data_IF_806649557634
#
_entry.id   IF_806649557634
#
_cell.length_a   1.000
_cell.length_b   1.000
_cell.length_c   1.000
_cell.angle_alpha   90.00
_cell.angle_beta   90.00
_cell.angle_gamma   90.00
#
_symmetry.space_group_name_H-M   'P 1'
#
loop_
_entity.id
_entity.type
_entity.pdbx_description
1 polymer ?
#
# COMPACT_ATOMS: atom_id res chain seq x y z
N UNK A 1 7.21 22.21 -13.09
CA UNK A 1 7.34 21.39 -11.76
C UNK A 1 7.28 19.97 -12.25
N UNK A 2 8.60 18.57 -12.14
CA UNK A 2 8.58 17.61 -11.81
C UNK A 2 7.68 17.31 -10.27
N UNK A 3 6.07 17.40 -10.61
CA UNK A 3 5.80 16.35 -9.52
C UNK A 3 6.43 14.80 -9.95
N UNK A 4 7.14 14.57 -8.60
CA UNK A 4 7.73 12.88 -8.87
C UNK A 4 6.22 12.64 -8.73
N UNK A 5 5.86 11.46 -9.28
CA UNK A 5 4.99 10.56 -8.97
C UNK A 5 5.27 10.24 -7.55
N UNK A 6 4.46 9.94 -6.93
CA UNK A 6 4.55 8.72 -5.26
C UNK A 6 4.54 7.55 -5.25
N UNK A 7 5.45 7.35 -4.55
CA UNK A 7 5.44 5.71 -4.68
C UNK A 7 4.94 5.21 -3.14
N UNK A 8 4.19 3.51 -3.66
CA UNK A 8 3.76 3.35 -2.16
C UNK A 8 4.81 1.78 -2.00
N UNK A 9 4.87 1.41 -1.02
CA UNK A 9 5.38 0.12 -0.95
C UNK A 9 4.02 -0.77 -1.17
N UNK A 10 3.90 -1.79 -1.56
CA UNK A 10 3.69 -3.07 -1.70
C UNK A 10 3.16 -4.21 -0.80
N UNK A 11 2.75 -4.32 0.39
CA UNK A 11 2.63 -5.27 0.60
C UNK A 11 1.97 -7.01 0.38
N UNK A 12 2.29 -7.96 0.45
CA UNK A 12 1.05 -9.21 0.48
C UNK A 12 0.99 -9.81 1.45
N UNK A 13 -0.08 -10.49 2.04
CA UNK A 13 -0.38 -10.93 2.61
C UNK A 13 -0.73 -13.01 2.26
N UNK A 14 0.59 -13.79 2.66
CA UNK A 14 0.49 -14.85 1.84
C UNK A 14 -0.43 -15.32 2.74
N UNK A 15 -0.91 -15.43 4.18
CA UNK A 15 -2.21 -15.75 4.37
C UNK A 15 -3.52 -15.58 4.03
N UNK A 16 -3.56 -14.06 3.71
CA UNK A 16 -4.28 -13.54 2.38
C UNK A 16 -4.16 -13.27 1.42
N UNK A 17 -4.40 -14.27 0.22
CA UNK A 17 -3.38 -13.46 -1.03
C UNK A 17 -4.64 -13.06 -2.27
N UNK A 18 -5.44 -12.75 -1.56
CA UNK A 18 -6.53 -11.95 -1.90
C UNK A 18 -6.42 -10.56 -1.54
N UNK A 19 -5.68 -9.95 -0.69
CA UNK A 19 -5.18 -8.67 0.25
C UNK A 19 -3.73 -8.25 -0.04
N UNK A 20 -3.91 -6.86 -0.80
CA UNK A 20 -3.22 -6.20 -0.95
C UNK A 20 -2.73 -5.02 0.24
N UNK A 21 -1.24 -4.79 0.90
CA UNK A 21 -1.45 -3.32 1.73
C UNK A 21 -0.65 -2.59 0.80
N UNK A 22 -0.83 -1.41 0.60
CA UNK A 22 -0.66 -0.29 0.11
C UNK A 22 0.21 1.03 1.33
N UNK A 23 1.18 0.98 1.48
CA UNK A 23 1.75 2.18 2.02
C UNK A 23 2.10 3.48 1.41
N UNK A 24 2.63 4.41 2.58
CA UNK A 24 3.38 5.53 1.75
C UNK A 24 5.02 4.74 1.65
N UNK A 25 5.72 4.91 0.83
CA UNK A 25 7.02 4.31 0.74
C UNK A 25 7.59 5.25 1.80
N UNK A 26 8.73 4.46 2.42
CA UNK A 26 9.20 4.58 3.69
C UNK A 26 8.25 4.63 5.10
N UNK A 27 7.06 4.80 4.80
CA UNK A 27 6.36 4.64 6.23
C UNK A 27 7.07 3.33 7.33
N UNK A 28 6.72 2.22 6.39
CA UNK A 28 6.95 1.23 6.91
C UNK A 28 5.49 0.61 7.05
N UNK A 29 5.51 -0.69 7.60
CA UNK A 29 4.15 -1.35 8.06
C UNK A 29 3.28 -0.61 9.18
N UNK A 30 1.95 -0.21 9.48
CA UNK A 30 1.35 0.48 10.16
C UNK A 30 1.30 -0.24 11.51
N UNK A 31 0.76 0.63 12.43
CA UNK A 31 0.42 -0.85 13.57
C UNK A 31 -0.88 -1.43 13.31
N UNK A 32 -0.28 -2.56 12.46
CA UNK A 32 -0.89 -3.81 12.08
C UNK A 32 -0.83 -4.73 13.18
N UNK A 33 -1.91 -5.75 13.71
CA UNK A 33 -2.50 -6.62 14.85
C UNK A 33 -1.29 -7.92 14.41
N UNK A 34 -0.35 -7.86 13.20
CA UNK A 34 0.24 -8.96 12.90
C UNK A 34 1.32 -8.60 11.71
N UNK A 35 1.96 -7.92 11.61
CA UNK A 35 3.19 -7.14 10.57
C UNK A 35 3.96 -7.92 10.38
N UNK A 36 4.16 -9.32 10.59
CA UNK A 36 4.88 -10.47 10.32
C UNK A 36 4.49 -11.60 9.08
N UNK A 37 3.21 -11.00 9.34
CA UNK A 37 2.34 -11.55 8.33
C UNK A 37 2.34 -10.46 6.77
N UNK A 38 2.69 -9.69 6.55
CA UNK A 38 2.99 -8.67 5.50
C UNK A 38 4.34 -8.59 5.06
N UNK A 39 4.38 -9.24 3.63
CA UNK A 39 5.57 -9.10 2.80
C UNK A 39 5.74 -8.31 1.74
N UNK A 40 7.07 -7.38 1.90
CA UNK A 40 6.95 -5.91 0.45
C UNK A 40 7.18 -7.04 -0.39
N UNK A 41 6.05 -6.79 -1.56
CA UNK A 41 6.33 -7.61 -2.89
C UNK A 41 6.83 -6.38 -3.72
N UNK A 42 6.72 -5.54 -3.68
CA UNK A 42 7.09 -4.05 -4.34
C UNK A 42 6.97 -2.94 -4.22
N UNK A 43 6.80 -2.35 -5.24
CA UNK A 43 6.51 -0.64 -4.77
C UNK A 43 5.57 -0.26 -5.95
N UNK A 44 4.52 0.41 -6.21
CA UNK A 44 3.54 0.85 -7.01
C UNK A 44 4.07 2.19 -6.94
N UNK A 45 3.06 2.83 -7.99
CA UNK A 45 3.56 3.94 -8.59
C UNK A 45 1.54 4.53 -8.42
N UNK A 46 1.49 5.85 -7.81
CA UNK A 46 0.26 6.53 -7.04
C UNK A 46 -0.58 6.22 -8.77
N UNK A 47 -0.04 6.61 -10.16
CA UNK A 47 -1.16 5.87 -10.96
C UNK A 47 -1.74 4.62 -11.09
N UNK A 48 -1.14 3.77 -10.68
CA UNK A 48 -1.60 2.20 -10.25
C UNK A 48 -2.62 2.06 -9.38
N UNK A 49 -2.75 3.10 -8.28
CA UNK A 49 -3.48 3.22 -7.52
C UNK A 49 -5.02 3.72 -7.91
N UNK A 50 -6.20 3.69 -7.68
CA UNK A 50 -7.63 4.68 -8.46
C UNK A 50 -7.37 5.51 -7.35
N UNK A 51 -7.68 7.04 -8.08
CA UNK A 51 -7.60 8.19 -6.73
C UNK A 51 -8.43 8.17 -5.93
N UNK A 52 -9.27 7.52 -6.06
CA UNK A 52 -10.38 7.57 -4.44
C UNK A 52 -9.51 7.07 -3.31
N UNK A 53 -9.03 5.89 -3.41
CA UNK A 53 -7.96 4.99 -2.98
C UNK A 53 -6.79 5.74 -2.53
N UNK A 54 -6.54 5.95 -3.51
CA UNK A 54 -5.16 7.30 -2.70
C UNK A 54 -5.53 8.30 -1.65
N UNK A 55 -6.59 8.73 -2.13
CA UNK A 55 -7.18 10.07 -1.45
C UNK A 55 -7.42 9.08 0.44
N UNK A 56 -7.83 8.04 0.12
CA UNK A 56 -7.68 7.02 1.33
C UNK A 56 -6.24 6.58 2.09
N UNK A 57 -5.69 6.16 1.60
CA UNK A 57 -3.90 6.09 1.84
C UNK A 57 -3.30 7.27 2.34
N UNK A 58 -3.83 8.33 1.41
CA UNK A 58 -2.71 9.81 1.89
C UNK A 58 -3.66 10.34 3.22
N UNK A 59 -5.32 9.77 3.70
CA UNK A 59 -5.49 10.30 5.09
C UNK A 59 -5.09 9.35 6.10
N UNK A 60 -5.08 8.14 5.57
CA UNK A 60 -4.76 7.25 6.79
C UNK A 60 -3.00 6.52 6.82
N UNK A 61 -2.36 6.79 5.70
CA UNK A 61 -1.20 6.45 5.60
C UNK A 61 -0.73 4.68 5.28
N UNK A 62 -2.50 4.33 4.88
CA UNK A 62 -2.19 2.83 4.60
C UNK A 62 -3.39 2.80 4.00
N UNK A 63 -3.88 1.71 2.86
CA UNK A 63 -4.85 1.30 2.21
C UNK A 63 -4.64 0.27 1.76
N UNK A 64 -5.84 -0.42 2.80
CA UNK A 64 -6.53 -2.30 2.10
C UNK A 64 -7.39 -2.59 0.34
N UNK A 65 -6.12 -3.21 -0.26
CA UNK A 65 -7.02 -3.15 -1.46
C UNK A 65 -7.40 -5.06 -2.11
N UNK A 66 -8.28 -5.27 -2.15
CA UNK A 66 -8.85 -6.96 -2.92
C UNK A 66 -7.99 -6.86 -4.37
N UNK A 67 -6.97 -7.42 -4.33
CA UNK A 67 -6.48 -8.22 -5.52
C UNK A 67 -7.16 -9.34 -5.97
N UNK A 68 -8.18 -9.03 -7.03
CA UNK A 68 -9.76 -9.72 -7.66
C UNK A 68 -9.58 -9.58 -8.99
#
# INVERSE_FOLDING_TARGET
MHMQPQEFDFYINPSRPTLGLYVRKGAGLPDLANPNQWQLEGHVWQNEIPPDKLKELEANGHLFLELG
#
